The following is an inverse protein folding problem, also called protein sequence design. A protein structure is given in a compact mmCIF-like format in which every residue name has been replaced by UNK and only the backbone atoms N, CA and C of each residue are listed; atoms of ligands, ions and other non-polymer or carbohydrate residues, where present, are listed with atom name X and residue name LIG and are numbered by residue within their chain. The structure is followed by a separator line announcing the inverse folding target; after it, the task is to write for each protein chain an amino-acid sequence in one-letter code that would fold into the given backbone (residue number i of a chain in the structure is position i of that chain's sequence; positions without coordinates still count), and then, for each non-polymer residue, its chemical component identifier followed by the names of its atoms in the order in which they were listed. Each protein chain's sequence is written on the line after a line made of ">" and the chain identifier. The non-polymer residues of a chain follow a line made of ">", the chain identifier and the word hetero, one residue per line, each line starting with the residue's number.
data_IF_793182162491
#
_entry.id   IF_793182162491
#
_cell.length_a   1.000
_cell.length_b   1.000
_cell.length_c   1.000
_cell.angle_alpha   90.00
_cell.angle_beta   90.00
_cell.angle_gamma   90.00
#
_symmetry.space_group_name_H-M   'P 1'
#
loop_
_entity.id
_entity.type
_entity.pdbx_description
1 polymer ?
#
# COMPACT_ATOMS: atom_id res chain seq x y z
N UNK A 1 0.02 -22.44 38.38
CA UNK A 1 -0.87 -20.99 38.00
C UNK A 1 -0.01 -20.30 37.42
N UNK A 2 -0.10 -19.62 36.25
CA UNK A 2 0.45 -18.42 35.83
C UNK A 2 -1.14 -17.64 35.58
N UNK A 3 -1.15 -16.78 36.35
CA UNK A 3 -2.09 -15.85 36.11
C UNK A 3 -1.83 -15.41 34.83
N UNK A 4 -2.81 -15.14 34.43
CA UNK A 4 -2.91 -14.16 33.20
C UNK A 4 -3.52 -13.12 33.41
N UNK A 5 -3.05 -11.82 33.10
CA UNK A 5 -3.23 -10.62 33.35
C UNK A 5 -5.05 -10.25 32.94
N UNK A 6 -5.27 -9.29 34.45
CA UNK A 6 -6.55 -9.91 34.42
C UNK A 6 -7.41 -8.46 33.56
N UNK A 7 -6.47 -7.89 32.54
CA UNK A 7 -6.96 -7.00 31.81
C UNK A 7 -6.02 -6.53 30.80
N UNK A 8 -6.00 -5.77 29.79
CA UNK A 8 -4.90 -4.77 28.94
C UNK A 8 -4.83 -3.89 29.36
N UNK A 9 -3.14 -3.35 29.77
CA UNK A 9 -3.30 -1.75 30.21
C UNK A 9 -3.35 -1.77 29.15
N UNK A 10 -3.59 0.37 29.06
CA UNK A 10 -3.82 1.36 28.18
C UNK A 10 -2.26 1.58 28.21
N UNK A 11 -1.65 2.52 27.10
CA UNK A 11 -0.61 2.94 27.87
C UNK A 11 -0.52 4.62 28.28
N UNK A 12 0.49 5.41 28.39
CA UNK A 12 0.30 6.36 29.13
C UNK A 12 0.32 7.67 27.79
N UNK A 13 -0.13 8.43 28.61
CA UNK A 13 -0.20 10.08 27.19
C UNK A 13 1.23 9.95 26.72
N UNK A 14 2.87 9.39 27.21
CA UNK A 14 4.18 9.87 27.00
C UNK A 14 4.20 9.20 25.68
N UNK A 15 3.19 7.81 25.80
CA UNK A 15 3.01 7.07 24.10
C UNK A 15 2.72 7.33 23.47
N UNK A 16 2.07 8.58 23.05
CA UNK A 16 1.02 8.93 22.41
C UNK A 16 1.62 9.71 21.12
N UNK A 17 2.87 10.32 21.56
CA UNK A 17 4.31 11.17 20.89
C UNK A 17 5.67 11.06 21.53
N UNK A 18 6.20 10.87 20.70
CA UNK A 18 7.95 11.05 20.38
C UNK A 18 7.86 12.86 20.06
N UNK A 19 8.98 13.55 21.43
CA UNK A 19 9.09 14.84 21.79
C UNK A 19 10.39 14.48 21.51
N UNK A 20 11.19 15.81 20.38
CA UNK A 20 12.76 16.23 19.77
C UNK A 20 12.72 17.51 20.25
N UNK A 21 13.66 17.95 21.32
CA UNK A 21 14.01 19.10 21.74
C UNK A 21 14.87 19.25 19.96
N UNK A 22 14.37 20.95 19.12
CA UNK A 22 15.21 20.74 17.83
C UNK A 22 15.55 22.56 17.95
N UNK A 23 15.32 22.81 19.19
CA UNK A 23 15.95 24.63 19.48
C UNK A 23 17.38 24.70 18.74
N UNK A 24 18.17 24.01 18.84
CA UNK A 24 19.53 24.18 18.14
C UNK A 24 18.93 23.92 16.45
N UNK A 25 18.28 23.42 16.04
CA UNK A 25 18.50 23.51 14.62
C UNK A 25 17.16 24.93 14.37
N UNK A 26 16.55 25.33 15.17
CA UNK A 26 15.58 25.88 14.90
C UNK A 26 15.78 27.15 15.33
N UNK A 27 16.64 27.72 16.32
CA UNK A 27 16.97 28.79 16.55
C UNK A 27 17.44 29.66 15.19
N UNK A 28 18.49 29.59 14.60
CA UNK A 28 18.75 30.37 13.87
C UNK A 28 17.06 31.21 12.55
N UNK A 29 16.32 30.37 12.86
CA UNK A 29 15.12 30.69 11.81
C UNK A 29 14.34 31.41 13.21
N UNK A 30 13.95 31.14 14.04
CA UNK A 30 13.93 32.45 14.90
C UNK A 30 14.59 33.45 14.83
N UNK A 31 16.07 33.92 14.83
CA UNK A 31 16.64 34.90 14.43
C UNK A 31 16.30 35.64 13.09
N UNK A 32 16.16 34.90 12.65
CA UNK A 32 15.59 35.72 11.01
C UNK A 32 14.00 35.99 11.20
N UNK A 33 13.47 36.20 12.98
CA UNK A 33 11.76 35.93 12.54
C UNK A 33 10.68 35.59 11.93
N UNK A 34 11.67 34.45 12.04
CA UNK A 34 10.37 33.43 11.62
C UNK A 34 9.67 32.13 12.45
N UNK A 35 8.60 33.16 14.02
CA UNK A 35 8.72 32.48 14.99
C UNK A 35 7.41 30.79 14.54
N UNK A 36 7.01 31.24 13.29
CA UNK A 36 6.22 29.98 13.53
C UNK A 36 6.99 28.61 13.02
N UNK A 37 8.02 27.97 13.24
CA UNK A 37 8.59 27.06 13.34
C UNK A 37 9.17 26.62 15.14
N UNK A 38 8.46 25.62 14.94
CA UNK A 38 8.52 25.44 16.35
C UNK A 38 9.83 24.69 17.13
N UNK A 39 10.21 25.01 18.57
CA UNK A 39 11.63 24.52 18.95
C UNK A 39 11.30 23.50 19.16
N UNK A 40 10.09 22.55 19.02
CA UNK A 40 9.69 20.86 19.78
C UNK A 40 9.08 20.44 18.25
N UNK A 41 9.94 19.20 18.12
CA UNK A 41 9.42 17.89 16.78
C UNK A 41 8.88 17.03 17.35
N UNK A 42 7.25 17.41 17.35
CA UNK A 42 6.80 16.31 17.81
C UNK A 42 5.59 15.14 16.83
N UNK A 43 6.34 13.68 17.02
CA UNK A 43 6.07 13.02 16.06
C UNK A 43 5.41 11.75 16.79
N UNK A 44 3.78 11.54 16.27
CA UNK A 44 2.75 10.96 16.65
C UNK A 44 2.98 9.59 16.28
N UNK A 45 3.25 8.62 17.48
CA UNK A 45 3.05 7.21 17.55
C UNK A 45 2.66 6.61 16.55
N UNK A 46 1.06 7.06 16.49
CA UNK A 46 -0.16 6.61 15.22
C UNK A 46 0.24 6.75 13.88
N UNK A 47 1.15 7.61 13.73
CA UNK A 47 1.29 8.15 13.05
C UNK A 47 3.06 7.30 12.23
N UNK A 48 3.55 6.53 12.86
CA UNK A 48 4.60 5.78 13.11
C UNK A 48 3.86 4.50 13.11
N UNK A 49 2.72 4.21 13.48
CA UNK A 49 1.75 2.60 13.01
C UNK A 49 1.69 2.86 11.58
N UNK A 50 1.04 3.44 11.22
CA UNK A 50 0.72 3.97 9.91
C UNK A 50 1.86 3.64 8.83
N UNK A 51 2.89 4.58 8.97
CA UNK A 51 3.86 4.26 8.05
C UNK A 51 4.62 3.14 8.04
N UNK A 52 4.43 2.22 9.25
CA UNK A 52 4.87 0.73 9.32
C UNK A 52 4.05 0.10 8.39
N UNK A 53 2.78 0.33 8.80
CA UNK A 53 1.83 -0.30 7.97
C UNK A 53 2.00 -0.39 6.49
N UNK A 54 2.28 0.88 6.03
CA UNK A 54 2.50 1.07 4.57
C UNK A 54 3.72 0.38 4.00
N UNK A 55 4.82 -0.02 4.55
CA UNK A 55 5.88 -0.52 4.55
C UNK A 55 5.50 -1.90 4.56
N UNK A 56 4.86 -2.74 5.56
CA UNK A 56 4.59 -3.93 5.42
C UNK A 56 3.72 -4.32 4.28
N UNK A 57 2.42 -3.62 4.10
CA UNK A 57 1.96 -3.33 2.99
C UNK A 57 2.86 -3.72 1.31
N UNK A 58 3.88 -2.41 1.68
CA UNK A 58 4.72 -2.61 0.17
C UNK A 58 5.60 -3.76 0.07
N UNK A 59 6.49 -4.13 1.28
CA UNK A 59 6.86 -5.74 1.04
C UNK A 59 6.57 -6.47 0.74
N UNK A 60 5.14 -6.93 0.83
CA UNK A 60 4.41 -7.91 0.72
C UNK A 60 3.89 -7.78 -0.67
N UNK A 61 3.21 -6.67 -0.69
CA UNK A 61 3.06 -6.09 -2.52
C UNK A 61 4.27 -6.62 -3.36
N UNK A 62 5.42 -6.36 -2.73
CA UNK A 62 6.23 -5.93 -4.20
C UNK A 62 6.90 -7.25 -3.98
N UNK A 63 6.41 -8.59 -3.22
CA UNK A 63 7.34 -9.57 -3.29
C UNK A 63 6.36 -10.36 -3.78
N UNK A 64 4.58 -10.50 -3.61
CA UNK A 64 3.70 -11.01 -4.56
C UNK A 64 3.84 -10.87 -6.23
N UNK A 65 4.32 -8.79 -6.41
CA UNK A 65 3.87 -8.91 -7.57
C UNK A 65 5.22 -9.52 -7.83
N UNK A 66 6.83 -9.22 -7.77
CA UNK A 66 7.89 -10.13 -7.92
C UNK A 66 7.95 -11.74 -8.43
N UNK A 67 6.55 -12.19 -7.23
CA UNK A 67 6.62 -13.57 -8.40
C UNK A 67 5.26 -13.64 -8.66
N UNK A 68 4.78 -12.87 -9.42
CA UNK A 68 4.15 -12.80 -10.42
C UNK A 68 4.74 -12.33 -12.05
N UNK A 69 6.33 -12.48 -11.81
CA UNK A 69 7.00 -11.75 -12.53
C UNK A 69 7.18 -10.16 -13.00
N UNK A 70 6.66 -9.86 -12.08
CA UNK A 70 7.31 -7.80 -12.35
C UNK A 70 8.23 -7.64 -11.71
N UNK A 71 9.08 -6.34 -12.26
CA UNK A 71 10.32 -5.84 -11.59
C UNK A 71 10.13 -5.92 -9.85
N UNK A 72 11.26 -6.05 -9.63
CA UNK A 72 11.71 -5.83 -8.38
C UNK A 72 11.66 -4.80 -7.85
N UNK A 73 10.71 -4.12 -6.77
CA UNK A 73 10.59 -2.57 -6.74
C UNK A 73 9.45 -1.97 -7.62
N UNK A 74 9.10 -2.58 -8.87
CA UNK A 74 8.23 -1.69 -9.14
C UNK A 74 6.91 -0.89 -8.31
N UNK A 75 5.83 -1.70 -7.19
CA UNK A 75 5.76 -0.81 -6.40
C UNK A 75 5.90 0.24 -6.24
N UNK A 76 7.19 0.77 -5.72
CA UNK A 76 7.65 1.86 -5.35
C UNK A 76 7.09 2.85 -6.55
N UNK A 77 7.42 2.61 -8.08
CA UNK A 77 6.91 3.55 -8.64
C UNK A 77 5.21 4.04 -8.75
N UNK A 78 4.40 2.74 -8.14
CA UNK A 78 3.14 2.98 -8.43
C UNK A 78 2.64 3.36 -7.10
N UNK A 79 3.05 3.42 -5.72
CA UNK A 79 3.05 4.04 -4.54
C UNK A 79 3.33 6.04 -4.33
N UNK A 80 4.66 6.31 -4.98
CA UNK A 80 4.88 7.70 -5.61
C UNK A 80 3.28 8.07 -5.73
N UNK A 81 2.75 7.73 -6.78
CA UNK A 81 1.55 8.39 -7.24
C UNK A 81 0.22 7.97 -6.06
N UNK A 82 0.66 6.97 -6.04
CA UNK A 82 -0.82 6.46 -4.80
C UNK A 82 -1.31 7.40 -3.80
N UNK A 83 -0.28 7.18 -3.22
CA UNK A 83 -0.11 8.14 -1.53
C UNK A 83 -0.44 9.79 -1.97
N UNK A 84 0.46 10.00 -2.66
CA UNK A 84 0.15 11.70 -2.98
C UNK A 84 -1.30 11.81 -3.37
N UNK A 85 -1.82 11.28 -4.21
CA UNK A 85 -2.91 11.69 -4.91
C UNK A 85 -4.21 11.03 -3.62
N UNK A 86 -4.07 10.25 -3.03
CA UNK A 86 -4.77 9.52 -1.84
C UNK A 86 -4.85 11.27 -0.92
N UNK A 87 -3.68 11.96 -0.68
CA UNK A 87 -3.40 12.95 0.57
C UNK A 87 -4.81 14.21 -0.29
N UNK A 88 -3.92 14.16 -1.81
CA UNK A 88 -5.01 15.05 -2.16
C UNK A 88 -6.25 14.95 -2.35
N UNK A 89 -6.94 13.88 -2.70
CA UNK A 89 -8.28 13.41 -2.78
C UNK A 89 -8.97 13.01 -1.37
N UNK A 90 -8.40 12.93 -0.47
CA UNK A 90 -8.89 13.46 1.10
C UNK A 90 -9.23 14.90 1.50
N UNK A 91 -8.26 15.42 1.15
CA UNK A 91 -8.55 17.22 1.48
C UNK A 91 -9.34 17.76 0.50
N UNK A 92 -9.49 17.44 -0.82
CA UNK A 92 -10.29 17.82 -2.00
C UNK A 92 -11.83 17.48 -1.13
N UNK A 93 -12.17 15.98 -0.56
CA UNK A 93 -13.23 15.47 -0.32
C UNK A 93 -13.57 15.96 1.04
N UNK A 94 -12.77 15.99 1.94
CA UNK A 94 -13.25 17.23 3.40
C UNK A 94 -13.35 19.01 2.95
N UNK A 95 -12.64 19.13 2.03
CA UNK A 95 -13.33 20.87 1.81
C UNK A 95 -14.44 20.99 1.13
N UNK A 96 -14.56 19.83 0.39
CA UNK A 96 -16.41 19.83 -0.39
C UNK A 96 -17.36 19.60 0.68
N UNK A 97 -17.04 18.13 1.58
CA UNK A 97 -18.09 18.31 2.79
C UNK A 97 -17.92 19.13 3.55
N UNK A 98 -17.40 20.22 4.08
CA UNK A 98 -17.35 21.35 4.88
C UNK A 98 -16.94 22.45 4.16
N UNK A 99 -18.01 22.65 3.40
CA UNK A 99 -17.86 24.20 2.85
C UNK A 99 -17.49 25.80 3.69
N UNK A 100 -18.52 25.20 4.46
CA UNK A 100 -18.81 26.69 6.19
C UNK A 100 -17.01 26.53 6.22
N UNK A 101 -16.20 25.67 6.67
CA UNK A 101 -15.11 25.93 7.13
C UNK A 101 -14.24 26.48 6.37
N UNK A 102 -14.14 26.70 5.43
CA UNK A 102 -12.98 27.36 4.09
C UNK A 102 -13.96 28.54 3.62
N UNK A 103 -15.43 28.49 2.93
CA UNK A 103 -15.93 29.52 2.43
C UNK A 103 -16.76 30.66 3.13
N UNK A 104 -16.47 30.89 3.51
CA UNK A 104 -16.91 32.56 4.89
C UNK A 104 -16.69 33.52 5.02
N UNK A 105 -17.54 34.91 5.65
CA UNK A 105 -16.82 36.16 5.60
C UNK A 105 -15.31 35.52 7.00
N UNK A 106 -14.36 36.55 6.63
CA UNK A 106 -13.41 36.30 7.87
C UNK A 106 -12.54 34.77 7.56
N UNK A 107 -12.85 34.08 6.97
CA UNK A 107 -11.79 32.84 6.46
C UNK A 107 -10.91 32.94 6.01
N UNK A 108 -9.70 32.17 5.85
CA UNK A 108 -8.70 32.51 4.77
C UNK A 108 -8.91 31.59 4.02
N UNK A 109 -9.51 31.58 2.77
CA UNK A 109 -9.59 30.27 1.96
C UNK A 109 -8.17 29.65 1.36
N UNK A 110 -7.42 30.55 1.68
CA UNK A 110 -5.86 29.20 1.40
C UNK A 110 -5.63 28.29 2.24
N UNK A 111 -6.22 28.32 3.79
CA UNK A 111 -6.59 27.28 4.28
C UNK A 111 -7.21 25.81 3.73
N UNK A 112 -7.83 25.60 2.63
CA UNK A 112 -8.21 24.65 1.79
C UNK A 112 -6.98 23.93 1.28
N UNK A 113 -5.63 24.27 1.69
CA UNK A 113 -4.58 23.88 1.23
C UNK A 113 -3.58 23.11 2.15
N UNK A 114 -4.08 23.64 3.82
CA UNK A 114 -3.28 23.72 4.81
C UNK A 114 -3.53 22.19 5.61
N UNK A 115 -2.70 21.04 5.27
CA UNK A 115 -3.44 19.91 5.13
C UNK A 115 -2.45 19.04 6.41
N UNK A 116 -1.85 20.54 7.28
CA UNK A 116 -0.85 20.34 8.42
C UNK A 116 -2.00 20.40 9.46
N UNK A 117 -2.98 21.63 9.40
CA UNK A 117 -4.07 21.77 9.68
C UNK A 117 -5.14 20.68 10.57
N UNK A 118 -5.13 19.69 9.84
CA UNK A 118 -5.70 18.28 9.88
C UNK A 118 -7.20 18.50 8.86
N UNK A 119 -8.33 18.21 8.88
CA UNK A 119 -9.60 18.33 7.65
C UNK A 119 -9.07 17.38 6.89
N UNK A 120 -8.90 16.22 7.04
CA UNK A 120 -8.72 14.48 6.14
C UNK A 120 -9.99 13.63 6.21
N UNK A 121 -10.31 13.80 5.02
CA UNK A 121 -11.35 12.61 4.69
C UNK A 121 -11.17 11.31 3.89
N UNK A 122 -11.39 10.07 4.53
CA UNK A 122 -10.86 8.87 4.52
C UNK A 122 -11.71 8.64 3.16
N UNK A 123 -13.45 8.65 2.85
CA UNK A 123 -13.25 8.77 1.64
C UNK A 123 -12.88 9.29 0.70
N UNK A 124 -12.12 10.16 0.73
CA UNK A 124 -11.24 11.12 -0.31
C UNK A 124 -9.99 10.30 -0.42
N UNK A 125 -9.34 9.80 0.49
CA UNK A 125 -8.30 8.86 0.71
C UNK A 125 -8.24 7.52 -0.16
N UNK A 126 -9.33 7.37 -0.14
CA UNK A 126 -9.68 6.29 -0.79
C UNK A 126 -9.81 6.37 -2.56
N UNK A 127 -10.51 7.28 -3.03
CA UNK A 127 -10.80 7.49 -4.50
C UNK A 127 -9.73 8.00 -4.83
N UNK A 128 -8.48 9.12 -4.09
CA UNK A 128 -7.49 9.25 -4.68
C UNK A 128 -6.20 8.28 -4.93
N UNK A 129 -6.32 8.08 -3.90
CA UNK A 129 -5.32 6.98 -3.61
C UNK A 129 -5.69 5.69 -4.77
N UNK A 130 -6.69 4.99 -4.84
CA UNK A 130 -7.09 4.56 -6.35
C UNK A 130 -6.48 4.86 -7.89
N UNK A 131 -7.24 6.21 -7.85
CA UNK A 131 -6.77 6.93 -8.85
C UNK A 131 -5.53 7.33 -8.64
N UNK A 132 -4.37 7.15 -7.93
CA UNK A 132 -3.11 7.19 -8.62
C UNK A 132 -2.19 6.37 -8.26
N UNK A 133 -3.11 5.04 -7.61
CA UNK A 133 -2.75 3.72 -8.09
C UNK A 133 -2.68 3.26 -9.27
N UNK A 134 -3.69 3.83 -10.03
CA UNK A 134 -4.58 3.27 -11.45
C UNK A 134 -3.63 4.09 -12.77
N UNK A 135 -3.25 5.21 -11.78
CA UNK A 135 -2.17 6.40 -13.03
C UNK A 135 -0.39 5.23 -12.87
N UNK A 136 -0.13 5.24 -11.49
CA UNK A 136 0.95 4.67 -11.51
C UNK A 136 1.06 3.07 -12.38
N UNK A 137 0.22 2.36 -12.05
CA UNK A 137 0.19 1.29 -13.06
C UNK A 137 -0.01 1.33 -13.99
N UNK A 138 -0.75 2.32 -14.86
CA UNK A 138 -0.69 2.72 -16.34
C UNK A 138 0.65 3.01 -16.90
N UNK A 139 1.37 3.70 -15.96
CA UNK A 139 3.05 4.70 -16.18
C UNK A 139 3.75 3.28 -16.35
N UNK A 140 4.32 2.35 -15.22
CA UNK A 140 5.17 1.45 -14.83
C UNK A 140 4.42 0.14 -15.92
N UNK A 141 3.42 0.38 -16.58
CA UNK A 141 2.77 -0.70 -17.61
C UNK A 141 2.25 -2.19 -16.90
N UNK A 142 2.12 -2.11 -15.68
CA UNK A 142 1.33 -2.99 -14.70
C UNK A 142 0.02 -2.76 -15.05
N UNK A 143 -0.81 -4.02 -15.22
CA UNK A 143 -2.37 -4.20 -15.52
C UNK A 143 -2.99 -3.63 -13.99
N UNK A 144 -3.43 -3.26 -13.63
CA UNK A 144 -4.24 -2.39 -12.33
C UNK A 144 -4.86 -4.16 -11.77
N UNK A 145 -5.38 -4.57 -12.14
CA UNK A 145 -5.88 -5.62 -11.64
C UNK A 145 -5.10 -6.44 -10.87
N UNK A 146 -3.61 -7.10 -11.58
CA UNK A 146 -2.53 -7.53 -11.34
C UNK A 146 -2.52 -7.20 -9.99
N UNK A 147 -1.95 -5.75 -10.01
CA UNK A 147 -1.81 -4.74 -8.70
C UNK A 147 -2.65 -4.77 -7.73
N UNK A 148 -3.79 -4.81 -7.62
CA UNK A 148 -5.36 -5.09 -7.01
C UNK A 148 -5.20 -6.22 -6.16
N UNK A 149 -4.85 -7.15 -6.90
CA UNK A 149 -4.68 -8.37 -5.99
C UNK A 149 -3.43 -8.73 -5.45
N UNK A 150 -2.31 -8.16 -5.61
CA UNK A 150 -1.12 -8.05 -5.50
C UNK A 150 -1.53 -7.49 -3.75
N UNK A 151 -1.79 -6.26 -3.83
CA UNK A 151 -1.77 -5.31 -2.54
C UNK A 151 -2.76 -5.88 -1.55
N UNK A 152 -3.91 -6.45 -2.13
CA UNK A 152 -5.33 -6.65 -0.72
C UNK A 152 -4.55 -7.35 0.14
N UNK A 153 -3.77 -8.64 0.07
CA UNK A 153 -3.33 -8.68 1.83
C UNK A 153 -1.90 -7.89 2.33
N UNK A 154 -2.39 -7.00 2.02
CA UNK A 154 -1.21 -5.87 2.16
C UNK A 154 -1.90 -4.45 2.86
N UNK A 155 -3.23 -4.49 2.04
CA UNK A 155 -3.82 -3.53 2.88
C UNK A 155 -4.55 -4.18 4.23
N UNK A 156 -4.65 -5.38 4.54
CA UNK A 156 -4.83 -5.80 5.56
C UNK A 156 -4.03 -5.59 6.86
N UNK A 157 -3.05 -5.72 5.84
CA UNK A 157 -1.66 -6.02 7.19
C UNK A 157 -1.69 -4.55 7.19
N UNK A 158 -1.71 -3.75 7.03
CA UNK A 158 -1.72 -2.01 6.84
C UNK A 158 -3.05 -1.73 8.01
N UNK A 159 -3.92 -1.82 7.54
CA UNK A 159 -4.89 -1.96 8.62
C UNK A 159 -4.83 -2.20 10.30
N UNK A 160 -4.34 -3.82 10.18
CA UNK A 160 -3.66 -4.04 11.77
C UNK A 160 -2.65 -3.31 12.29
N UNK A 161 -2.21 -2.97 11.17
CA UNK A 161 -0.56 -2.35 11.96
C UNK A 161 -1.57 -0.70 12.36
N UNK A 162 -1.96 -0.09 11.56
CA UNK A 162 -2.72 1.00 12.03
C UNK A 162 -3.50 1.11 13.39
N UNK A 163 -4.32 -0.46 13.76
CA UNK A 163 -4.76 -0.44 14.92
C UNK A 163 -4.01 -0.52 16.07
N UNK A 164 -2.71 -0.44 16.08
CA UNK A 164 -1.68 -0.39 16.87
C UNK A 164 -2.08 1.12 17.73
N UNK A 165 -1.81 2.27 16.19
CA UNK A 165 -1.71 3.88 16.77
C UNK A 165 -3.13 4.00 17.76
N UNK A 166 -4.38 3.32 17.50
CA UNK A 166 -5.28 3.58 18.14
C UNK A 166 -5.33 3.09 19.39
N UNK A 167 -4.65 1.56 19.49
CA UNK A 167 -4.27 1.38 21.14
C UNK A 167 -2.73 2.77 21.84
N UNK A 168 -2.24 2.82 21.11
CA UNK A 168 -1.53 4.43 21.82
C UNK A 168 -2.26 5.23 22.08
N UNK A 169 -3.01 5.47 21.12
CA UNK A 169 -3.99 6.97 21.37
C UNK A 169 -5.16 7.00 22.12
N UNK A 170 -4.81 5.71 23.23
CA UNK A 170 -6.84 5.12 24.04
C UNK A 170 -7.63 6.21 23.28
N UNK A 171 -7.95 5.26 21.75
CA UNK A 171 -9.50 5.59 21.10
C UNK A 171 -9.85 4.57 20.64
N UNK A 172 -11.01 4.93 20.19
CA UNK A 172 -11.99 4.02 19.33
C UNK A 172 -12.33 2.65 19.84
N UNK A 173 -12.15 2.32 20.83
CA UNK A 173 -12.17 1.12 22.04
C UNK A 173 -13.54 1.06 22.04
N UNK A 174 -14.16 -0.81 22.39
CA UNK A 174 -15.19 -0.75 22.79
C UNK A 174 -16.30 -0.88 23.77
N UNK A 175 -17.55 -1.32 23.61
CA UNK A 175 -18.18 -1.16 25.23
C UNK A 175 -17.74 -2.01 25.94
N UNK A 176 -18.67 -1.27 27.18
CA UNK A 176 -17.85 -1.91 28.62
C UNK A 176 -18.49 -3.56 28.51
N UNK A 177 -17.36 -4.16 29.33
CA UNK A 177 -16.44 -5.76 29.27
C UNK A 177 -16.56 -5.96 30.93
N UNK A 178 -16.86 -7.22 30.96
CA UNK A 178 -16.36 -7.96 32.40
C UNK A 178 -15.39 -9.47 31.79
N UNK A 179 -14.90 -9.08 30.61
CA UNK A 179 -14.07 -10.25 30.24
C UNK A 179 -12.56 -10.08 30.26
N UNK A 180 -11.80 -10.89 30.76
CA UNK A 180 -10.40 -11.35 31.62
C UNK A 180 -9.48 -10.31 30.33
N UNK A 181 -9.66 -10.02 29.53
CA UNK A 181 -8.75 -9.47 28.44
C UNK A 181 -9.46 -7.76 27.93
N UNK A 182 -9.97 -7.49 29.32
CA UNK A 182 -10.92 -6.21 28.87
C UNK A 182 -9.42 -5.07 29.06
N UNK A 183 -9.55 -3.98 28.00
CA UNK A 183 -9.14 -2.97 27.78
C UNK A 183 -9.40 -2.42 29.08
N UNK A 184 -8.08 -1.75 29.43
CA UNK A 184 -8.30 -0.30 30.89
C UNK A 184 -8.12 0.80 29.82
N UNK A 185 -9.03 1.73 30.48
CA UNK A 185 -9.07 3.16 30.01
C UNK A 185 -9.26 4.04 30.92
N UNK A 186 -8.24 4.98 30.68
CA UNK A 186 -8.57 6.19 32.22
C UNK A 186 -9.46 6.96 32.13
N UNK A 187 -10.61 6.63 33.58
CA UNK A 187 -11.61 7.79 32.99
C UNK A 187 -11.45 9.14 32.85
N UNK A 188 -10.23 9.87 32.64
CA UNK A 188 -9.85 11.35 32.35
C UNK A 188 -9.71 11.48 30.93
N UNK A 189 -9.38 10.52 30.32
CA UNK A 189 -9.76 10.62 28.66
C UNK A 189 -10.98 10.64 27.87
N UNK A 190 -10.65 11.78 27.46
CA UNK A 190 -12.20 12.39 26.52
C UNK A 190 -13.45 11.62 26.25
N UNK A 191 -12.61 10.02 25.59
CA UNK A 191 -13.68 9.24 24.96
C UNK A 191 -13.83 8.55 25.85
N UNK A 192 -14.15 7.87 27.00
CA UNK A 192 -14.53 7.61 28.30
C UNK A 192 -15.76 7.99 28.37
N UNK A 193 -16.86 7.04 28.42
CA UNK A 193 -18.32 7.01 28.53
C UNK A 193 -18.72 7.91 29.85
N UNK A 194 -19.46 9.11 29.55
CA UNK A 194 -19.86 9.51 30.86
C UNK A 194 -20.62 8.95 31.68
N UNK A 195 -20.45 8.82 33.13
CA UNK A 195 -21.60 8.34 33.90
C UNK A 195 -20.84 6.49 34.22
N UNK A 196 -20.05 6.03 33.70
CA UNK A 196 -19.15 4.85 33.77
C UNK A 196 -18.35 5.14 34.97
N UNK A 197 -17.98 3.94 35.84
CA UNK A 197 -17.24 4.06 37.18
C UNK A 197 -15.57 4.10 36.70
N UNK A 198 -14.50 4.51 37.51
CA UNK A 198 -13.36 4.45 37.45
C UNK A 198 -13.34 2.61 37.63
N UNK A 199 -12.22 2.38 36.75
CA UNK A 199 -12.19 0.66 36.52
C UNK A 199 -12.65 0.30 35.62
N UNK A 200 -13.86 0.70 34.62
CA UNK A 200 -14.49 -0.16 34.05
C UNK A 200 -13.64 -0.26 32.45
N UNK A 201 -13.72 -1.64 32.57
CA UNK A 201 -13.01 -2.25 31.39
C UNK A 201 -13.83 -2.32 29.92
N UNK A 202 -12.92 -2.50 29.04
CA UNK A 202 -13.56 -2.24 27.28
C UNK A 202 -13.37 -3.18 26.81
N UNK A 203 -14.14 -3.75 25.82
CA UNK A 203 -13.90 -4.13 24.61
C UNK A 203 -12.92 -3.90 23.77
N UNK A 204 -11.44 -4.56 23.77
CA UNK A 204 -10.09 -4.07 22.94
C UNK A 204 -10.49 -4.20 21.48
N UNK A 205 -11.24 -3.63 21.09
CA UNK A 205 -11.80 -3.45 19.49
C UNK A 205 -10.33 -3.37 18.22
N UNK A 206 -9.35 -2.72 19.01
CA UNK A 206 -7.98 -2.84 18.21
C UNK A 206 -7.79 -4.12 17.99
N UNK A 207 -7.58 -5.03 19.00
CA UNK A 207 -6.62 -6.35 19.17
C UNK A 207 -7.52 -7.30 18.16
N UNK A 208 -8.73 -7.04 18.47
CA UNK A 208 -9.75 -7.63 17.64
C UNK A 208 -9.89 -7.37 16.22
N UNK A 209 -9.66 -6.03 15.69
CA UNK A 209 -9.44 -6.03 14.30
C UNK A 209 -8.09 -6.05 13.75
N UNK A 210 -7.00 -6.01 14.83
CA UNK A 210 -5.80 -6.47 14.42
C UNK A 210 -6.29 -8.47 14.21
N UNK A 211 -6.40 -8.90 15.15
CA UNK A 211 -6.83 -10.40 14.79
C UNK A 211 -7.35 -10.79 13.28
N UNK A 212 -8.79 -10.12 13.38
CA UNK A 212 -9.35 -10.13 12.12
C UNK A 212 -8.70 -9.91 11.01
N UNK A 213 -7.72 -8.71 11.12
CA UNK A 213 -7.25 -8.51 9.46
C UNK A 213 -5.80 -9.47 9.60
N UNK A 214 -5.22 -10.06 10.25
CA UNK A 214 -4.29 -10.70 9.65
C UNK A 214 -4.99 -12.19 9.50
N UNK A 215 -6.08 -12.60 9.69
CA UNK A 215 -6.94 -13.34 9.68
C UNK A 215 -7.38 -13.28 8.07
N UNK A 216 -7.72 -12.45 8.07
CA UNK A 216 -8.29 -11.94 6.47
C UNK A 216 -6.82 -12.31 5.78
N UNK A 217 -5.68 -12.00 6.19
CA UNK A 217 -4.49 -12.13 5.27
C UNK A 217 -4.36 -13.14 5.01
N UNK A 218 -4.13 -14.16 6.12
CA UNK A 218 -3.84 -15.70 5.90
C UNK A 218 -5.26 -16.17 4.67
N UNK A 219 -6.50 -16.00 4.63
CA UNK A 219 -7.82 -16.36 4.25
C UNK A 219 -7.14 -16.09 2.46
N UNK A 220 -7.27 -14.81 2.16
CA UNK A 220 -6.53 -14.55 1.17
C UNK A 220 -5.50 -15.13 0.40
N UNK A 221 -3.94 -15.34 1.04
CA UNK A 221 -3.17 -16.08 0.31
C UNK A 221 -3.72 -17.56 0.74
N UNK A 222 -4.21 -18.24 1.28
CA UNK A 222 -5.00 -19.41 1.13
C UNK A 222 -6.23 -19.60 0.33
N UNK A 223 -6.75 -18.77 -0.24
CA UNK A 223 -7.42 -18.97 -1.25
C UNK A 223 -7.09 -18.81 -2.26
N UNK A 224 -6.16 -17.90 -2.60
CA UNK A 224 -5.47 -17.61 -4.07
C UNK A 224 -4.46 -18.97 -3.90
N UNK A 225 -4.12 -19.72 -3.40
CA UNK A 225 -3.24 -21.14 -3.67
C UNK A 225 -4.14 -22.14 -3.70
N UNK A 226 -5.65 -21.72 -3.55
CA UNK A 226 -6.48 -22.91 -4.14
C UNK A 226 -7.14 -22.26 -5.51
N UNK A 227 -8.00 -21.61 -5.34
CA UNK A 227 -8.56 -20.99 -6.53
C UNK A 227 -7.93 -20.19 -7.02
N UNK A 228 -6.90 -19.55 -7.67
CA UNK A 228 -6.28 -18.77 -8.37
C UNK A 228 -7.04 -17.59 -8.49
N UNK A 229 -7.04 -17.24 -7.50
CA UNK A 229 -7.12 -15.06 -7.48
C UNK A 229 -6.81 -14.09 -8.29
N UNK A 230 -7.25 -14.39 -9.39
CA UNK A 230 -6.37 -13.19 -10.64
C UNK A 230 -7.74 -12.14 -10.76
N UNK A 231 -6.99 -11.22 -11.75
CA UNK A 231 -7.94 -10.22 -12.09
C UNK A 231 -8.87 -9.82 -11.42
N UNK A 232 -8.50 -9.11 -10.08
CA UNK A 232 -9.03 -8.22 -8.91
C UNK A 232 -9.88 -9.51 -8.27
N UNK A 233 -9.61 -11.02 -8.34
CA UNK A 233 -10.17 -11.50 -7.42
C UNK A 233 -10.02 -12.06 -6.17
N UNK A 234 -8.72 -11.21 -5.93
CA UNK A 234 -8.59 -11.11 -4.52
C UNK A 234 -8.69 -9.63 -3.73
N UNK A 235 -8.64 -8.61 -4.53
CA UNK A 235 -9.25 -7.61 -4.25
C UNK A 235 -10.65 -7.10 -3.30
N UNK A 236 -11.75 -8.44 -4.79
CA UNK A 236 -13.09 -8.55 -4.06
C UNK A 236 -13.01 -9.18 -2.57
N UNK A 237 -12.19 -10.11 -2.76
CA UNK A 237 -12.40 -10.91 -1.40
C UNK A 237 -11.81 -10.26 -0.20
N UNK A 238 -11.15 -9.03 -0.52
CA UNK A 238 -10.66 -7.98 0.78
C UNK A 238 -11.63 -7.45 1.05
N UNK A 239 -12.37 -6.20 -0.05
CA UNK A 239 -13.77 -5.91 0.13
C UNK A 239 -15.01 -6.56 0.64
N UNK A 240 -15.05 -7.42 0.72
CA UNK A 240 -16.11 -8.36 1.18
C UNK A 240 -15.88 -8.81 2.88
N UNK A 241 -14.32 -8.92 2.71
CA UNK A 241 -13.70 -9.77 4.23
C UNK A 241 -13.97 -8.25 5.40
N UNK A 242 -13.34 -7.15 4.67
CA UNK A 242 -13.40 -5.96 5.12
C UNK A 242 -14.80 -5.53 5.51
N UNK A 243 -15.53 -5.49 4.34
CA UNK A 243 -16.98 -5.28 4.87
C UNK A 243 -17.69 -6.29 5.93
N UNK A 244 -17.40 -7.09 6.21
CA UNK A 244 -17.67 -7.94 7.24
C UNK A 244 -17.68 -7.20 8.97
N UNK A 245 -15.86 -7.62 9.02
CA UNK A 245 -15.28 -7.06 10.00
C UNK A 245 -15.74 -5.75 10.46
N UNK A 246 -16.25 -4.88 9.34
CA UNK A 246 -16.17 -3.36 9.60
C UNK A 246 -17.65 -3.41 10.52
N UNK A 247 -18.47 -3.95 9.76
CA UNK A 247 -20.11 -4.50 10.02
C UNK A 247 -20.00 -4.85 11.16
N UNK A 248 -19.61 -6.00 11.95
CA UNK A 248 -18.94 -6.23 13.69
C UNK A 248 -18.47 -5.07 14.45
N UNK A 249 -17.81 -5.08 13.98
CA UNK A 249 -16.40 -4.01 14.91
C UNK A 249 -17.33 -2.83 15.28
N UNK A 250 -17.74 -2.29 13.95
CA UNK A 250 -18.42 -0.43 14.32
C UNK A 250 -19.83 -0.86 15.30
N UNK A 251 -20.54 -2.11 15.14
CA UNK A 251 -21.70 -2.30 16.50
C UNK A 251 -21.06 -2.20 17.77
N UNK A 252 -19.96 -2.74 17.98
CA UNK A 252 -19.25 -3.03 19.33
C UNK A 252 -18.45 -1.40 19.49
N UNK A 253 -18.44 -0.43 18.89
CA UNK A 253 -17.66 0.64 19.51
C UNK A 253 -18.55 1.91 20.17
N UNK A 254 -17.60 2.83 20.83
CA UNK A 254 -18.61 3.23 21.90
C UNK A 254 -18.54 4.79 20.97
N UNK A 255 -18.07 5.24 20.00
CA UNK A 255 -17.37 6.73 19.49
C UNK A 255 -19.22 6.95 18.65
N UNK A 256 -19.46 8.23 19.16
CA UNK A 256 -20.58 9.11 18.43
C UNK A 256 -20.17 8.63 16.78
N UNK A 257 -21.48 8.32 16.47
CA UNK A 257 -21.14 7.73 14.61
C UNK A 257 -22.93 8.23 13.65
N UNK A 258 -22.59 8.97 12.61
CA UNK A 258 -23.85 9.08 12.18
C UNK A 258 -25.10 8.53 11.63
N UNK A 259 -25.81 8.30 12.19
CA UNK A 259 -26.88 7.47 11.90
C UNK A 259 -27.48 7.51 10.69
N UNK A 260 -27.71 7.04 10.06
CA UNK A 260 -28.77 7.13 8.76
C UNK A 260 -30.04 5.57 8.66
N UNK A 261 -30.98 6.20 8.92
CA UNK A 261 -32.12 4.84 8.80
C UNK A 261 -32.00 4.01 10.08
N UNK A 262 -31.70 4.03 11.14
CA UNK A 262 -31.09 3.48 12.15
C UNK A 262 -30.12 2.87 12.49
N UNK A 263 -29.17 2.77 11.32
CA UNK A 263 -28.39 2.38 10.93
C UNK A 263 -26.94 3.31 11.17
N UNK A 264 -25.68 2.92 11.78
CA UNK A 264 -24.72 3.83 11.67
C UNK A 264 -23.66 3.76 9.68
N UNK A 265 -23.66 4.89 9.55
CA UNK A 265 -23.32 5.34 7.93
C UNK A 265 -21.94 4.64 8.02
N UNK A 266 -21.32 4.30 8.65
CA UNK A 266 -19.98 3.53 8.32
C UNK A 266 -19.86 2.04 7.71
N UNK A 267 -21.46 1.54 8.03
CA UNK A 267 -22.15 0.35 8.40
C UNK A 267 -22.42 -0.06 6.80
N UNK A 268 -23.52 1.26 6.08
CA UNK A 268 -23.49 1.51 4.95
C UNK A 268 -22.23 1.67 3.95
N UNK A 269 -21.07 1.99 4.38
CA UNK A 269 -20.29 1.73 3.44
C UNK A 269 -19.63 0.36 3.19
N UNK A 270 -19.80 -0.44 4.68
CA UNK A 270 -19.01 -1.65 4.96
C UNK A 270 -19.98 -2.57 3.82
N UNK A 271 -21.41 -2.37 3.65
CA UNK A 271 -22.33 -3.41 2.82
C UNK A 271 -21.97 -2.71 1.87
N UNK A 272 -21.88 -1.57 1.21
CA UNK A 272 -21.12 -1.01 -0.19
C UNK A 272 -20.02 -2.11 -0.66
N UNK A 273 -18.75 -2.08 -0.05
CA UNK A 273 -17.58 -2.65 -0.17
C UNK A 273 -17.94 -4.56 -0.61
N UNK A 274 -18.84 -4.92 0.44
CA UNK A 274 -19.40 -6.16 0.23
C UNK A 274 -19.90 -6.20 -1.13
N UNK A 275 -20.79 -5.71 -1.60
CA UNK A 275 -21.93 -5.56 -3.07
C UNK A 275 -20.34 -5.34 -3.70
N UNK A 276 -19.72 -4.35 -3.69
CA UNK A 276 -18.85 -3.80 -4.91
C UNK A 276 -17.71 -5.39 -4.87
N UNK A 277 -17.49 -5.89 -4.03
CA UNK A 277 -16.40 -7.00 -3.95
C UNK A 277 -16.87 -8.04 -4.38
N UNK A 278 -18.03 -8.36 -4.27
CA UNK A 278 -19.33 -9.90 -5.11
C UNK A 278 -19.24 -9.32 -6.69
N UNK A 279 -19.37 -7.90 -6.76
CA UNK A 279 -19.64 -7.35 -8.39
C UNK A 279 -18.32 -7.43 -8.93
N UNK A 280 -17.29 -7.46 -8.53
CA UNK A 280 -15.68 -7.77 -8.99
C UNK A 280 -15.60 -8.99 -9.10
N UNK A 281 -15.99 -9.97 -7.86
CA UNK A 281 -15.59 -11.59 -8.50
C UNK A 281 -16.70 -11.97 -9.38
N UNK A 282 -17.84 -11.59 -9.42
CA UNK A 282 -19.00 -12.07 -10.74
C UNK A 282 -18.59 -11.83 -11.96
N UNK A 283 -17.88 -10.59 -11.93
CA UNK A 283 -17.31 -9.60 -13.54
C UNK A 283 -16.55 -10.45 -14.04
N UNK A 284 -15.56 -10.46 -13.57
CA UNK A 284 -14.08 -10.98 -13.52
C UNK A 284 -14.32 -12.30 -13.78
N UNK A 285 -14.54 -13.11 -13.04
CA UNK A 285 -15.14 -14.76 -13.37
C UNK A 285 -15.84 -14.90 -14.81
N UNK A 286 -16.56 -14.00 -15.07
CA UNK A 286 -17.74 -14.53 -16.55
C UNK A 286 -16.23 -13.84 -17.66
N UNK A 287 -15.88 -12.00 -17.48
CA UNK A 287 -15.27 -12.05 -18.58
C UNK A 287 -13.42 -12.55 -18.59
N UNK A 288 -13.13 -13.49 -17.35
CA UNK A 288 -11.85 -14.03 -17.60
C UNK A 288 -11.57 -14.77 -16.91
N UNK A 289 -12.16 -16.18 -17.90
CA UNK A 289 -12.18 -17.43 -17.08
C UNK A 289 -10.97 -18.48 -17.19
N UNK A 290 -10.08 -17.73 -18.18
CA UNK A 290 -8.33 -18.24 -18.42
C UNK A 290 -7.24 -17.80 -17.39
N UNK A 291 -6.22 -18.24 -16.65
CA UNK A 291 -5.60 -17.36 -16.03
C UNK A 291 -4.94 -15.97 -16.58
N UNK A 292 -4.29 -15.40 -15.71
CA UNK A 292 -3.99 -13.94 -16.36
C UNK A 292 -2.39 -14.37 -17.21
N UNK A 293 -2.20 -13.94 -18.62
CA UNK A 293 -1.14 -13.39 -18.96
C UNK A 293 -0.13 -13.35 -18.56
N UNK A 294 0.31 -12.27 -17.80
CA UNK A 294 1.24 -12.00 -16.60
C UNK A 294 0.99 -10.50 -16.18
N UNK A 295 2.03 -9.67 -15.30
CA UNK A 295 1.28 -8.43 -14.75
C UNK A 295 1.78 -7.14 -15.38
N UNK A 296 2.52 -7.39 -16.64
CA UNK A 296 2.80 -6.25 -17.68
C UNK A 296 1.73 -6.07 -19.11
N UNK A 297 1.02 -4.97 -19.47
CA UNK A 297 -0.20 -4.66 -20.40
C UNK A 297 0.79 -5.08 -21.50
N UNK A 298 0.22 -5.44 -22.73
CA UNK A 298 0.79 -5.71 -24.17
C UNK A 298 1.87 -4.57 -24.26
N UNK A 299 2.76 -4.66 -24.84
CA UNK A 299 3.66 -3.87 -25.16
C UNK A 299 4.80 -3.52 -24.08
N UNK A 300 4.10 -3.71 -22.99
CA UNK A 300 5.19 -3.24 -21.59
C UNK A 300 5.94 -4.49 -21.02
N UNK A 301 7.34 -4.40 -21.15
CA UNK A 301 7.70 -6.10 -20.52
C UNK A 301 8.87 -5.84 -19.88
N UNK A 302 9.50 -6.69 -18.74
CA UNK A 302 10.60 -5.99 -17.89
C UNK A 302 11.41 -7.56 -18.67
N UNK A 303 12.60 -7.21 -18.49
CA UNK A 303 14.29 -7.89 -19.06
C UNK A 303 14.73 -7.93 -17.98
N UNK A 304 15.33 -8.86 -17.51
CA UNK A 304 16.34 -9.18 -16.54
C UNK A 304 17.27 -8.83 -16.95
N UNK A 305 18.10 -7.51 -16.24
CA UNK A 305 19.87 -7.09 -16.78
C UNK A 305 20.52 -8.27 -17.16
N UNK A 306 20.10 -9.68 -16.88
CA UNK A 306 21.01 -10.67 -16.57
C UNK A 306 20.65 -11.83 -18.25
N UNK A 307 19.62 -11.37 -18.97
CA UNK A 307 18.41 -12.66 -19.63
C UNK A 307 18.84 -12.42 -21.30
N UNK A 308 19.56 -11.34 -21.88
CA UNK A 308 20.23 -11.51 -22.94
C UNK A 308 21.80 -10.70 -23.29
N UNK A 309 22.45 -11.61 -22.80
CA UNK A 309 23.78 -11.22 -23.60
C UNK A 309 24.61 -12.30 -24.44
N UNK A 310 23.12 -12.89 -25.55
CA UNK A 310 24.18 -13.75 -26.59
C UNK A 310 24.25 -12.68 -27.84
N UNK A 311 25.63 -11.88 -28.06
CA UNK A 311 25.80 -11.49 -28.77
C UNK A 311 26.29 -12.46 -29.86
N UNK A 312 25.29 -11.90 -30.86
CA UNK A 312 25.86 -12.94 -32.33
C UNK A 312 26.23 -11.61 -33.02
N UNK A 313 26.78 -10.74 -32.42
CA UNK A 313 27.64 -9.82 -33.30
C UNK A 313 29.46 -10.64 -32.75
N UNK A 314 29.60 -11.34 -33.84
CA UNK A 314 30.87 -12.30 -34.47
C UNK A 314 31.07 -10.65 -35.37
N UNK A 315 31.52 -9.69 -34.99
CA UNK A 315 32.23 -9.30 -36.37
C UNK A 315 33.66 -9.95 -36.80
N UNK A 316 33.02 -10.37 -38.44
CA UNK A 316 33.51 -10.99 -39.36
C UNK A 316 34.90 -9.88 -39.42
N UNK A 317 35.78 -10.05 -38.93
CA UNK A 317 37.73 -9.36 -39.02
C UNK A 317 37.78 -9.29 -40.78
N UNK A 318 36.79 -9.74 -41.57
CA UNK A 318 37.08 -9.69 -43.15
C UNK A 318 36.27 -8.79 -43.97
N UNK A 319 35.63 -7.45 -43.73
CA UNK A 319 35.30 -6.29 -44.15
C UNK A 319 36.45 -5.25 -44.19
N UNK A 320 37.98 -5.49 -43.49
CA UNK A 320 38.14 -4.05 -43.71
C UNK A 320 39.82 -4.50 -45.14
N UNK A 321 39.34 -5.43 -46.21
CA UNK A 321 40.24 -5.15 -47.05
C UNK A 321 39.89 -5.33 -48.58
N UNK A 322 39.69 -3.62 -48.99
CA UNK A 322 39.63 -2.95 -50.28
C UNK A 322 39.37 -1.69 -50.59
N UNK A 323 40.33 -0.51 -51.19
CA UNK A 323 41.11 -1.19 -52.14
C UNK A 323 41.77 0.51 -52.08
N UNK A 324 43.29 1.08 -52.80
CA UNK A 324 43.94 2.13 -53.08
C UNK A 324 45.14 2.13 -52.54
N UNK A 325 45.49 1.59 -53.86
CA UNK A 325 46.77 2.40 -54.78
C UNK A 325 48.12 2.30 -54.35
N UNK A 326 49.24 1.76 -54.89
CA UNK A 326 50.70 1.89 -55.25
C UNK A 326 51.81 1.99 -54.28
N UNK A 327 52.68 1.17 -54.33
CA UNK A 327 54.34 1.72 -55.03
C UNK A 327 54.66 0.19 -54.29
N UNK A 328 55.94 0.18 -55.28
CA UNK A 328 56.90 -1.02 -55.58
C UNK A 328 57.65 -1.75 -54.78
N UNK A 329 57.68 -3.10 -54.12
CA UNK A 329 58.57 -3.78 -54.70
C UNK A 329 58.93 -5.40 -54.44
N UNK A 330 59.94 -6.22 -55.45
CA UNK A 330 60.56 -6.98 -55.73
C UNK A 330 60.67 -7.70 -54.58
N UNK A 331 60.32 -9.42 -54.90
CA UNK A 331 61.17 -10.70 -54.43
C UNK A 331 60.74 -11.35 -53.46
N UNK A 332 60.50 -12.83 -53.29
CA UNK A 332 60.79 -13.86 -54.04
C UNK A 332 59.67 -15.34 -53.70
N UNK A 333 60.11 -15.98 -54.89
CA UNK A 333 59.56 -17.53 -55.11
C UNK A 333 59.52 -18.21 -53.53
N UNK A 334 58.44 -19.24 -53.18
CA UNK A 334 58.48 -20.29 -54.04
C UNK A 334 57.16 -21.49 -54.26
N UNK A 335 57.38 -22.01 -55.15
CA UNK A 335 56.11 -23.22 -55.59
C UNK A 335 55.69 -24.29 -55.47
N UNK A 336 54.59 -25.13 -55.88
CA UNK A 336 54.05 -26.36 -55.36
C UNK A 336 53.33 -26.81 -54.48
N UNK A 337 52.53 -27.73 -54.25
CA UNK A 337 52.14 -28.46 -55.51
C UNK A 337 50.41 -29.07 -54.53
N UNK A 338 49.49 -29.15 -55.94
CA UNK A 338 49.11 -30.25 -56.72
C UNK A 338 48.57 -30.97 -55.98
N UNK A 339 46.99 -31.23 -55.83
CA UNK A 339 45.94 -32.64 -56.72
C UNK A 339 45.56 -33.15 -55.06
N UNK A 340 44.67 -34.22 -54.93
CA UNK A 340 43.38 -34.60 -56.12
C UNK A 340 42.53 -34.74 -55.28
N UNK A 341 40.71 -34.70 -55.28
CA UNK A 341 39.95 -35.59 -56.28
C UNK A 341 39.10 -36.66 -55.01
N UNK A 342 37.87 -36.45 -54.47
CA UNK A 342 36.93 -36.85 -54.65
C UNK A 342 36.58 -38.58 -53.46
N UNK A 343 35.31 -38.58 -52.93
CA UNK A 343 34.73 -39.59 -53.14
C UNK A 343 33.76 -39.74 -51.67
N UNK A 344 32.74 -39.71 -52.26
CA UNK A 344 31.02 -39.57 -51.61
C UNK A 344 31.27 -41.59 -51.07
N UNK A 345 30.61 -41.68 -50.69
CA UNK A 345 28.72 -42.56 -49.98
C UNK A 345 28.51 -42.34 -48.73
N UNK A 346 27.07 -42.19 -48.82
CA UNK A 346 26.10 -42.79 -48.00
C UNK A 346 26.04 -44.05 -47.23
N UNK A 347 25.32 -44.26 -46.04
CA UNK A 347 24.08 -45.56 -45.97
C UNK A 347 25.05 -45.27 -44.05
N UNK A 348 23.65 -45.58 -43.10
CA UNK A 348 22.57 -46.15 -43.36
C UNK A 348 21.99 -45.03 -42.41
#
# INVERSE_FOLDING_TARGET
>A
MVFAPTSIPSPTPEWQSLKFDVSGFTGWLHSLGLPQFNNTLEIRVYALCILAGIVLATILTSRRLTARGAEPGVVLDIILWAIPFGIIGARIYHVLTHPGDYFGEGIEWWKMFAIWEGGIAIFGSLIGGAVGAYIGCRLSGIRFWTFADALAPGMLLAQAAGRFGNYFNNELFGTPTDLPWGLEIQSSNPAFPVGLADGTLFHPTFLYEVIWNLAGVAVILLLERKLRLQWGKAFGVYLIWYGIGRTMFETMRVDPSEIFFGVRTNVWGALFAIVVGLLIILIQRREHPGAEPGPYRPGAEWVPAGAGVESSDTYSDDELRGDGATDSREKESVASDATSVVGAKSTN
#
